data_IF_981814539983
#
_entry.id   IF_981814539983
#
_cell.length_a   1.000
_cell.length_b   1.000
_cell.length_c   1.000
_cell.angle_alpha   90.00
_cell.angle_beta   90.00
_cell.angle_gamma   90.00
#
_symmetry.space_group_name_H-M   'P 1'
#
loop_
_entity.id
_entity.type
_entity.pdbx_description
1 polymer ?
#
# COMPACT_ATOMS: atom_id res chain seq x y z
N UNK A 1 18.25 11.86 14.78
CA UNK A 1 16.88 11.44 13.38
C UNK A 1 16.19 10.71 13.93
N UNK A 2 16.81 9.52 14.97
CA UNK A 2 16.11 7.90 15.03
C UNK A 2 14.87 8.56 16.51
N UNK A 3 15.40 8.96 16.92
CA UNK A 3 14.23 9.37 18.16
C UNK A 3 12.62 9.52 17.56
N UNK A 4 12.09 8.96 19.05
CA UNK A 4 10.34 9.51 18.39
C UNK A 4 10.19 10.24 18.91
N UNK A 5 8.57 11.08 18.17
CA UNK A 5 8.38 12.46 18.11
C UNK A 5 7.08 12.44 17.90
N UNK A 6 6.59 13.06 19.23
CA UNK A 6 5.11 13.71 18.94
C UNK A 6 4.97 14.22 18.06
N UNK A 7 3.99 14.94 16.88
CA UNK A 7 3.65 15.69 16.10
C UNK A 7 1.83 16.05 15.94
N UNK A 8 1.53 17.19 16.15
CA UNK A 8 0.05 17.78 16.39
C UNK A 8 0.02 17.81 14.26
N UNK A 9 -0.74 17.14 13.55
CA UNK A 9 -1.30 17.29 12.31
C UNK A 9 -2.49 17.82 11.56
N UNK A 10 -3.08 18.39 10.76
CA UNK A 10 -4.18 19.26 10.39
C UNK A 10 -4.20 18.60 9.16
N UNK A 11 -5.31 17.91 8.37
CA UNK A 11 -5.81 17.73 7.14
C UNK A 11 -4.22 17.11 6.80
N UNK A 12 -3.58 16.16 6.83
CA UNK A 12 -2.66 15.09 6.56
C UNK A 12 -3.42 14.37 5.38
N UNK A 13 -3.10 14.20 3.98
CA UNK A 13 -3.05 13.10 3.33
C UNK A 13 -2.67 11.96 3.61
N UNK A 14 -3.38 10.92 3.17
CA UNK A 14 -3.10 9.40 3.30
C UNK A 14 -3.78 8.83 2.61
N UNK A 15 -3.07 7.21 2.00
CA UNK A 15 -4.17 6.35 2.01
C UNK A 15 -3.97 5.19 2.64
N UNK A 16 -5.17 4.64 2.64
CA UNK A 16 -5.21 3.19 3.58
C UNK A 16 -4.42 2.44 2.26
N UNK A 17 -3.36 1.45 2.77
CA UNK A 17 -2.69 0.62 1.97
C UNK A 17 -3.40 -1.00 2.37
N UNK A 18 -3.77 -0.71 3.81
CA UNK A 18 -4.15 -2.31 4.11
C UNK A 18 -5.24 -1.91 4.94
N UNK A 19 -6.56 -2.64 5.14
CA UNK A 19 -7.66 -2.29 5.93
C UNK A 19 -7.65 -3.84 6.90
N UNK A 20 -8.93 -3.71 7.68
CA UNK A 20 -8.88 -4.48 8.77
C UNK A 20 -9.58 -6.00 8.15
N UNK A 21 -9.83 -6.21 7.12
CA UNK A 21 -10.94 -6.72 6.29
C UNK A 21 -10.03 -7.97 5.15
N UNK A 22 -8.66 -7.76 5.74
CA UNK A 22 -7.69 -8.23 4.79
C UNK A 22 -7.65 -7.68 2.95
N UNK A 23 -7.85 -6.45 2.98
CA UNK A 23 -7.81 -6.30 1.36
C UNK A 23 -6.24 -5.40 1.91
N UNK A 24 -5.52 -5.15 0.79
CA UNK A 24 -4.60 -5.15 0.22
C UNK A 24 -4.06 -4.17 -1.21
N UNK A 25 -3.74 -3.36 -1.23
CA UNK A 25 -3.96 -1.98 -1.93
C UNK A 25 -2.87 -2.70 -3.38
N UNK A 26 -2.10 -3.44 -3.13
CA UNK A 26 -0.60 -3.48 -3.51
C UNK A 26 -0.91 -5.14 -4.01
N UNK A 27 -1.61 -5.99 -3.45
CA UNK A 27 -1.80 -7.66 -3.88
C UNK A 27 -2.20 -7.76 -5.38
N UNK A 28 -2.71 -7.07 -6.02
CA UNK A 28 -2.88 -7.09 -7.39
C UNK A 28 -1.47 -6.99 -8.25
N UNK A 29 -0.61 -6.01 -8.02
CA UNK A 29 0.46 -5.61 -8.98
C UNK A 29 1.59 -6.41 -8.42
N UNK A 30 1.28 -7.21 -7.24
CA UNK A 30 2.81 -7.99 -7.14
C UNK A 30 2.69 -8.57 -8.08
N UNK A 31 1.38 -9.62 -8.67
CA UNK A 31 1.48 -10.60 -9.61
C UNK A 31 2.32 -10.25 -10.52
N UNK A 32 3.21 -11.42 -10.71
CA UNK A 32 4.08 -11.30 -12.56
C UNK A 32 2.82 -11.24 -13.30
N UNK A 33 2.90 -10.72 -14.32
CA UNK A 33 2.29 -10.48 -15.91
C UNK A 33 2.63 -12.60 -16.13
N UNK A 34 1.56 -12.93 -16.58
CA UNK A 34 1.36 -14.00 -16.91
C UNK A 34 1.04 -13.54 -18.84
N UNK A 35 2.33 -13.44 -19.26
CA UNK A 35 2.57 -12.64 -20.41
C UNK A 35 1.94 -14.58 -21.21
N UNK A 36 1.06 -14.68 -21.68
CA UNK A 36 0.46 -15.75 -22.48
C UNK A 36 1.44 -15.95 -23.95
N UNK A 37 2.09 -16.64 -24.29
CA UNK A 37 2.35 -17.80 -25.62
C UNK A 37 1.29 -17.87 -26.08
N UNK A 38 1.18 -16.79 -26.72
CA UNK A 38 0.03 -16.73 -27.94
C UNK A 38 0.72 -18.17 -29.27
N UNK A 39 -0.05 -19.00 -29.54
CA UNK A 39 0.48 -20.26 -30.09
C UNK A 39 1.25 -19.63 -31.68
#
# INVERSE_FOLDING_TARGET
MEAVFKIEVVDFPAFIVVDDKGNDFFAETSTPLHIGVKP
#
